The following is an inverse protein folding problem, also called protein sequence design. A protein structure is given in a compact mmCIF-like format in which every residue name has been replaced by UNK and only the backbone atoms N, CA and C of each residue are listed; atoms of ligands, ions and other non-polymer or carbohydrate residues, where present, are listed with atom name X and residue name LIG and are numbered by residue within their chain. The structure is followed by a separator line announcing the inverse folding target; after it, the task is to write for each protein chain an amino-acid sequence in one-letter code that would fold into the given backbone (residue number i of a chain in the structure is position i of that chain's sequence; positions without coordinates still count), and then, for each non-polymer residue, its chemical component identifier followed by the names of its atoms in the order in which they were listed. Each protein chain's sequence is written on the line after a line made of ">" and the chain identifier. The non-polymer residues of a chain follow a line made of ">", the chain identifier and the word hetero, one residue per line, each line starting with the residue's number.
data_IF_630642150700
#
_entry.id   IF_630642150700
#
_cell.length_a   1.000
_cell.length_b   1.000
_cell.length_c   1.000
_cell.angle_alpha   90.00
_cell.angle_beta   90.00
_cell.angle_gamma   90.00
#
_symmetry.space_group_name_H-M   'P 1'
#
loop_
_entity.id
_entity.type
_entity.pdbx_description
1 polymer ?
#
# COMPACT_ATOMS: atom_id res chain seq x y z
N UNK A 1 -4.21 -9.64 20.27
CA UNK A 1 -4.50 -8.44 19.98
C UNK A 1 -3.91 -7.57 18.42
N UNK A 2 -3.30 -9.16 17.85
CA UNK A 2 -2.86 -8.77 16.15
C UNK A 2 -3.69 -8.95 15.40
N UNK A 3 -5.04 -10.03 16.05
CA UNK A 3 -6.03 -10.10 14.99
C UNK A 3 -7.13 -9.37 14.93
N UNK A 4 -6.96 -8.04 15.78
CA UNK A 4 -8.24 -6.98 15.94
C UNK A 4 -7.31 -5.76 15.06
N UNK A 5 -6.08 -5.76 14.55
CA UNK A 5 -5.50 -4.78 13.92
C UNK A 5 -5.78 -4.99 12.17
N UNK A 6 -5.75 -6.60 11.99
CA UNK A 6 -6.26 -6.28 10.97
C UNK A 6 -7.69 -6.45 9.96
N UNK A 7 -8.45 -6.55 10.94
CA UNK A 7 -9.44 -6.32 10.45
C UNK A 7 -9.82 -4.60 10.33
N UNK A 8 -9.22 -3.31 11.23
CA UNK A 8 -9.18 -2.03 10.71
C UNK A 8 -8.52 -2.01 9.22
N UNK A 9 -7.65 -2.83 8.99
CA UNK A 9 -7.15 -2.20 7.81
C UNK A 9 -7.97 -2.88 6.32
N UNK A 10 -8.64 -3.63 6.59
CA UNK A 10 -9.15 -4.18 5.41
C UNK A 10 -10.49 -3.57 5.22
N UNK A 11 -10.88 -2.32 5.80
CA UNK A 11 -11.34 -1.42 4.84
C UNK A 11 -11.32 -0.43 5.00
N UNK A 12 -10.40 0.35 3.72
CA UNK A 12 -9.85 1.95 3.77
C UNK A 12 -11.44 2.00 2.46
N UNK A 13 -12.11 3.02 3.08
CA UNK A 13 -13.28 3.82 2.68
C UNK A 13 -12.80 5.04 1.34
N UNK A 14 -12.68 4.37 0.23
CA UNK A 14 -13.11 4.50 -1.10
C UNK A 14 -14.69 5.46 -1.60
N UNK A 15 -14.78 6.05 -1.43
CA UNK A 15 -15.61 7.19 -1.70
C UNK A 15 -15.96 7.34 -2.97
N UNK A 16 -16.46 6.67 -3.83
CA UNK A 16 -16.81 7.45 -5.53
C UNK A 16 -17.83 8.42 -5.42
N UNK A 17 -17.60 10.19 -5.72
CA UNK A 17 -18.67 10.91 -6.12
C UNK A 17 -18.82 10.87 -7.29
N UNK A 18 -20.18 9.99 -7.15
CA UNK A 18 -20.67 9.72 -8.70
C UNK A 18 -21.48 10.75 -9.75
N UNK A 19 -20.51 11.30 -9.71
CA UNK A 19 -21.28 12.98 -10.53
C UNK A 19 -20.86 12.93 -12.25
N UNK A 20 -22.12 12.04 -12.44
CA UNK A 20 -22.80 12.44 -13.87
C UNK A 20 -22.42 11.17 -15.00
N UNK A 21 -22.90 9.31 -14.40
CA UNK A 21 -23.28 8.81 -15.53
C UNK A 21 -24.47 9.16 -16.27
N UNK A 22 -24.58 9.15 -17.70
CA UNK A 22 -25.74 9.46 -18.43
C UNK A 22 -25.58 7.37 -18.88
N UNK A 23 -27.03 6.96 -18.57
CA UNK A 23 -27.76 5.89 -19.20
C UNK A 23 -27.45 5.72 -20.11
N UNK A 24 -26.59 4.28 -20.70
CA UNK A 24 -26.95 3.83 -22.11
C UNK A 24 -28.05 3.05 -23.02
N UNK A 25 -28.51 3.74 -23.66
CA UNK A 25 -29.78 3.38 -24.71
C UNK A 25 -29.67 1.46 -23.75
N UNK A 26 -31.30 1.38 -24.50
CA UNK A 26 -32.20 -0.13 -24.06
C UNK A 26 -31.43 -1.09 -25.39
N UNK A 27 -31.06 -2.58 -24.88
CA UNK A 27 -30.24 -2.54 -26.55
C UNK A 27 -28.58 -3.16 -26.66
N UNK A 28 -28.24 -2.51 -25.74
CA UNK A 28 -26.68 -2.73 -25.65
C UNK A 28 -26.31 -2.85 -24.03
N UNK A 29 -26.38 -3.99 -23.58
CA UNK A 29 -26.17 -4.83 -22.62
C UNK A 29 -24.79 -4.29 -21.69
N UNK A 30 -24.31 -4.38 -22.70
CA UNK A 30 -22.44 -3.31 -22.03
C UNK A 30 -22.78 -2.19 -22.01
N UNK A 31 -22.84 -2.06 -20.40
CA UNK A 31 -22.90 -0.34 -19.84
C UNK A 31 -21.86 0.14 -20.30
N UNK A 32 -21.82 1.13 -21.11
CA UNK A 32 -20.63 1.81 -21.54
C UNK A 32 -20.95 3.13 -20.69
N UNK A 33 -20.06 3.24 -19.45
CA UNK A 33 -19.94 4.35 -18.93
C UNK A 33 -19.05 5.43 -19.71
N UNK A 34 -19.51 6.72 -20.34
CA UNK A 34 -18.92 7.68 -21.09
C UNK A 34 -18.76 9.00 -20.30
N UNK A 35 -18.57 9.14 -18.78
CA UNK A 35 -18.31 10.35 -18.76
C UNK A 35 -17.49 10.52 -17.55
N UNK A 36 -16.14 10.84 -17.09
CA UNK A 36 -15.08 11.08 -16.40
C UNK A 36 -15.99 11.27 -14.80
N UNK A 37 -15.14 11.13 -13.68
CA UNK A 37 -15.29 10.74 -12.14
C UNK A 37 -14.62 11.47 -11.66
N UNK A 38 -14.62 11.72 -10.21
CA UNK A 38 -13.44 12.11 -9.25
C UNK A 38 -13.67 10.79 -8.39
N UNK A 39 -12.58 10.52 -7.53
CA UNK A 39 -12.39 9.57 -6.68
C UNK A 39 -11.59 10.22 -5.51
N UNK A 40 -12.15 9.51 -4.49
CA UNK A 40 -11.64 10.16 -2.87
C UNK A 40 -11.33 8.95 -2.75
N UNK A 41 -10.21 8.61 -1.56
CA UNK A 41 -9.94 7.50 -0.10
C UNK A 41 -9.12 8.51 0.54
N UNK A 42 -9.56 7.58 1.95
CA UNK A 42 -8.61 7.74 2.66
C UNK A 42 -8.59 6.73 3.80
N UNK A 43 -7.49 6.49 4.01
CA UNK A 43 -7.72 4.77 5.29
C UNK A 43 -6.35 4.69 5.75
N UNK A 44 -5.98 3.94 6.70
CA UNK A 44 -4.47 3.55 7.15
C UNK A 44 -4.04 3.05 6.53
N UNK A 45 -2.55 3.13 6.59
CA UNK A 45 -1.47 2.43 6.19
C UNK A 45 -0.86 1.21 7.29
N UNK A 46 0.27 0.29 6.97
CA UNK A 46 0.89 -0.38 7.67
C UNK A 46 1.98 -0.88 6.74
N UNK A 47 3.23 -0.54 7.95
CA UNK A 47 4.15 -1.03 7.29
C UNK A 47 4.77 -2.53 7.20
N UNK A 48 4.63 -3.57 6.48
CA UNK A 48 4.84 -4.91 6.47
C UNK A 48 6.62 -4.96 7.13
N UNK A 49 7.00 -5.56 8.00
CA UNK A 49 8.26 -5.95 8.52
C UNK A 49 8.95 -7.22 8.42
N UNK A 50 10.40 -7.77 7.75
CA UNK A 50 10.79 -8.48 7.49
C UNK A 50 10.85 -9.05 9.41
N UNK A 51 11.02 -10.55 8.98
CA UNK A 51 11.71 -11.41 10.48
C UNK A 51 13.06 -10.67 10.87
N UNK A 52 12.76 -10.75 12.12
CA UNK A 52 14.25 -10.58 13.39
C UNK A 52 15.08 -11.19 12.61
N UNK A 53 16.42 -10.15 11.84
CA UNK A 53 17.65 -10.50 11.57
C UNK A 53 18.42 -11.02 13.01
N UNK A 54 19.57 -12.05 12.28
CA UNK A 54 20.43 -12.20 13.75
C UNK A 54 21.52 -12.35 12.77
N UNK A 55 22.96 -12.10 13.30
CA UNK A 55 24.13 -11.88 12.95
C UNK A 55 25.28 -12.00 13.93
N UNK A 56 26.16 -12.44 13.22
CA UNK A 56 27.91 -12.39 14.26
C UNK A 56 28.34 -11.11 13.81
N UNK A 57 28.96 -10.21 14.64
CA UNK A 57 30.31 -8.89 14.78
C UNK A 57 31.21 -9.90 14.31
N UNK A 58 31.36 -9.03 12.58
CA UNK A 58 32.81 -9.38 12.15
C UNK A 58 33.68 -9.07 13.03
N UNK A 59 35.17 -9.61 12.91
CA UNK A 59 36.24 -9.19 13.72
C UNK A 59 37.19 -8.40 13.10
N UNK A 60 36.45 -7.29 12.14
CA UNK A 60 37.51 -6.20 11.65
C UNK A 60 37.85 -4.94 12.42
N UNK A 61 37.44 -5.11 13.58
CA UNK A 61 37.93 -4.59 14.82
C UNK A 61 37.95 -5.43 16.52
N UNK A 62 38.26 -6.13 16.60
CA UNK A 62 38.14 -7.10 17.35
C UNK A 62 37.08 -6.94 18.52
N UNK A 63 35.84 -6.86 17.83
CA UNK A 63 34.68 -6.89 18.82
C UNK A 63 33.88 -8.42 18.18
N UNK A 64 34.11 -9.07 19.36
CA UNK A 64 33.01 -10.44 18.72
C UNK A 64 31.56 -10.45 19.32
N UNK A 65 30.76 -10.97 18.82
CA UNK A 65 29.67 -11.21 19.13
C UNK A 65 28.48 -11.05 18.17
N UNK A 66 27.23 -11.51 19.19
CA UNK A 66 25.66 -11.31 18.87
C UNK A 66 25.27 -10.27 18.26
N UNK A 67 24.26 -9.97 17.09
CA UNK A 67 23.16 -9.08 17.48
C UNK A 67 22.15 -9.62 16.60
N UNK A 68 21.08 -8.86 17.38
CA UNK A 68 19.48 -9.39 16.84
C UNK A 68 18.81 -8.11 16.67
N UNK A 69 18.47 -7.82 15.27
CA UNK A 69 17.73 -6.73 14.63
C UNK A 69 16.26 -7.10 14.67
N UNK A 70 15.33 -6.45 15.50
CA UNK A 70 13.80 -6.72 15.28
C UNK A 70 12.97 -5.59 14.65
N UNK A 71 12.81 -5.44 13.50
CA UNK A 71 11.71 -4.55 13.09
C UNK A 71 10.44 -4.97 13.47
N UNK A 72 9.30 -3.53 14.00
CA UNK A 72 8.21 -3.38 13.76
C UNK A 72 7.66 -2.63 12.71
N UNK A 73 6.40 -3.05 12.50
CA UNK A 73 5.76 -2.19 11.23
C UNK A 73 4.85 -1.53 12.46
N UNK A 74 4.56 -0.07 12.04
CA UNK A 74 3.92 0.88 12.43
C UNK A 74 2.40 1.42 11.69
N UNK A 75 1.66 2.23 12.71
CA UNK A 75 0.52 2.44 11.85
C UNK A 75 0.57 3.90 11.30
N UNK A 76 0.46 4.19 9.95
CA UNK A 76 0.25 5.81 9.67
C UNK A 76 -1.24 5.55 8.51
N UNK A 77 -1.39 6.68 8.21
CA UNK A 77 -2.45 6.98 6.82
C UNK A 77 -1.92 7.31 5.69
N UNK A 78 -3.33 7.14 4.45
CA UNK A 78 -2.90 8.15 3.32
C UNK A 78 -4.53 8.39 3.25
N UNK A 79 -4.31 9.42 2.37
CA UNK A 79 -5.35 10.12 1.53
C UNK A 79 -5.10 10.59 0.17
N UNK A 80 -6.16 10.04 -0.91
CA UNK A 80 -5.68 11.03 -2.37
C UNK A 80 -7.14 11.45 -2.61
N UNK A 81 -6.81 11.61 -3.70
CA UNK A 81 -8.27 12.37 -4.95
C UNK A 81 -7.09 12.13 -6.38
N UNK A 82 -8.73 11.98 -6.83
CA UNK A 82 -8.14 11.57 -8.81
C UNK A 82 -9.64 11.80 -9.73
N UNK A 83 -9.34 11.40 -10.68
CA UNK A 83 -9.71 11.32 -11.95
C UNK A 83 -10.15 9.92 -12.12
N UNK A 84 -11.14 9.67 -12.80
CA UNK A 84 -11.87 8.53 -13.40
C UNK A 84 -12.15 9.10 -14.74
N UNK A 85 -11.41 8.20 -15.83
CA UNK A 85 -11.42 8.55 -17.01
C UNK A 85 -12.19 7.10 -17.81
N UNK A 86 -13.14 6.97 -18.22
CA UNK A 86 -14.32 5.69 -18.98
C UNK A 86 -13.31 6.35 -20.64
N UNK A 87 -12.92 4.80 -21.39
CA UNK A 87 -12.92 4.85 -22.55
C UNK A 87 -13.98 5.44 -23.00
N UNK A 88 -14.26 5.73 -24.42
CA UNK A 88 -14.99 6.06 -25.29
C UNK A 88 -15.38 5.11 -26.62
N UNK A 89 -14.26 4.22 -26.75
CA UNK A 89 -13.75 3.22 -27.88
C UNK A 89 -14.76 1.60 -26.98
N UNK A 90 -15.16 1.06 -28.04
CA UNK A 90 -16.02 -0.40 -27.91
C UNK A 90 -14.60 -1.21 -27.89
N UNK A 91 -14.20 -2.00 -26.95
CA UNK A 91 -13.19 -2.77 -26.57
C UNK A 91 -13.48 -4.30 -27.35
N UNK A 92 -12.32 -5.26 -27.20
CA UNK A 92 -12.81 -6.77 -27.75
C UNK A 92 -13.16 -7.24 -26.56
N UNK A 93 -14.58 -7.67 -27.16
CA UNK A 93 -15.25 -8.38 -26.17
C UNK A 93 -14.90 -9.94 -25.95
N UNK A 94 -15.28 -10.02 -24.27
CA UNK A 94 -14.08 -11.31 -23.78
C UNK A 94 -15.84 -12.07 -23.30
N UNK A 95 -15.96 -13.07 -24.62
CA UNK A 95 -17.66 -13.85 -24.16
C UNK A 95 -17.84 -14.47 -22.69
N UNK A 96 -16.12 -14.81 -22.32
CA UNK A 96 -16.54 -15.63 -20.80
C UNK A 96 -16.99 -15.03 -19.56
N UNK A 97 -16.48 -13.65 -19.76
CA UNK A 97 -16.40 -13.08 -18.83
C UNK A 97 -17.94 -11.56 -18.93
N UNK A 98 -18.81 -12.58 -20.25
CA UNK A 98 -19.89 -11.37 -20.49
C UNK A 98 -19.19 -9.89 -20.79
N UNK A 99 -18.47 -9.30 -20.94
CA UNK A 99 -17.66 -8.55 -21.15
C UNK A 99 -17.29 -7.84 -22.20
N UNK A 100 -17.69 -6.59 -22.95
CA UNK A 100 -16.71 -5.87 -23.77
C UNK A 100 -15.62 -5.55 -23.68
N UNK A 101 -15.14 -5.35 -23.11
CA UNK A 101 -13.58 -4.61 -22.67
C UNK A 101 -12.91 -5.68 -21.33
N UNK A 102 -11.59 -5.56 -22.05
CA UNK A 102 -10.56 -6.19 -20.48
C UNK A 102 -10.47 -5.13 -19.71
N UNK A 103 -10.83 -3.65 -19.99
CA UNK A 103 -10.05 -2.85 -19.11
C UNK A 103 -11.68 -1.60 -19.38
N UNK A 104 -12.14 -0.89 -17.77
CA UNK A 104 -13.58 -0.45 -18.21
C UNK A 104 -12.98 1.06 -17.79
N UNK A 105 -11.90 1.35 -17.21
CA UNK A 105 -11.57 2.88 -16.72
C UNK A 105 -10.26 2.81 -16.70
N UNK A 106 -9.80 4.40 -16.58
CA UNK A 106 -8.32 4.52 -16.21
C UNK A 106 -8.85 5.41 -15.04
N UNK A 107 -7.75 5.12 -13.92
CA UNK A 107 -8.08 6.13 -12.64
C UNK A 107 -6.64 6.87 -12.80
N UNK A 108 -6.54 8.26 -12.65
CA UNK A 108 -5.00 9.17 -11.97
C UNK A 108 -5.42 9.43 -10.79
N UNK A 109 -4.63 9.85 -9.70
CA UNK A 109 -4.96 9.71 -8.41
C UNK A 109 -3.52 10.59 -8.12
N UNK A 110 -3.46 11.50 -7.43
CA UNK A 110 -3.02 12.05 -6.14
C UNK A 110 -2.98 12.27 -5.05
N UNK A 111 -1.55 12.28 -4.05
CA UNK A 111 -2.07 11.85 -2.75
C UNK A 111 -0.98 11.65 -1.58
N UNK A 112 -1.23 11.67 -0.52
CA UNK A 112 -0.28 11.74 0.34
C UNK A 112 -0.14 10.18 1.22
N UNK A 113 0.64 9.68 1.53
CA UNK A 113 0.93 8.71 2.68
C UNK A 113 2.28 8.84 3.34
N UNK A 114 1.58 8.69 4.51
CA UNK A 114 2.92 8.29 5.90
C UNK A 114 3.17 7.12 5.99
N UNK A 115 3.73 6.82 6.35
CA UNK A 115 4.58 5.05 6.28
C UNK A 115 5.91 5.37 7.52
N UNK A 116 5.49 4.43 8.55
CA UNK A 116 5.94 4.20 9.84
C UNK A 116 6.36 3.04 10.26
N UNK A 117 7.37 3.02 10.77
CA UNK A 117 8.32 1.84 11.36
C UNK A 117 9.16 2.19 12.52
N UNK A 118 9.03 0.83 13.03
CA UNK A 118 10.30 1.12 14.47
C UNK A 118 11.25 -0.36 14.28
N UNK A 119 12.47 -0.37 14.98
CA UNK A 119 13.39 -1.20 14.77
C UNK A 119 14.39 -1.39 16.51
N UNK A 120 14.07 -2.32 17.32
CA UNK A 120 15.10 -2.41 18.48
C UNK A 120 16.10 -3.29 17.63
N UNK A 121 17.26 -2.84 18.28
CA UNK A 121 18.69 -3.37 17.79
C UNK A 121 19.15 -3.91 19.32
N UNK A 122 19.41 -5.46 19.57
CA UNK A 122 20.27 -5.88 20.53
C UNK A 122 21.38 -6.24 20.23
N UNK A 123 22.77 -6.28 20.98
CA UNK A 123 24.05 -6.62 21.03
C UNK A 123 24.35 -7.12 22.08
N UNK A 124 24.63 -8.57 21.79
CA UNK A 124 25.62 -9.17 22.89
C UNK A 124 27.16 -9.57 22.46
N UNK A 125 28.12 -8.61 23.11
CA UNK A 125 29.53 -8.59 23.36
C UNK A 125 30.07 -9.88 24.21
N UNK A 126 30.84 -11.09 23.17
CA UNK A 126 31.28 -12.10 24.10
C UNK A 126 32.91 -11.79 23.99
N UNK A 127 33.20 -12.70 25.05
CA UNK A 127 34.84 -12.59 25.19
C UNK A 127 35.34 -13.65 24.57
N UNK A 128 36.48 -13.85 24.41
CA UNK A 128 37.36 -15.11 23.58
C UNK A 128 37.00 -16.21 24.04
N UNK A 129 36.16 -16.73 24.75
CA UNK A 129 35.61 -18.23 25.75
C UNK A 129 34.39 -18.33 24.87
N UNK A 130 33.56 -17.26 24.41
CA UNK A 130 32.81 -16.84 23.68
C UNK A 130 31.06 -16.84 25.14
N UNK A 131 31.39 -16.14 25.73
CA UNK A 131 30.87 -16.16 26.99
C UNK A 131 30.28 -14.14 26.97
N UNK A 132 28.72 -14.10 27.13
CA UNK A 132 28.60 -12.95 26.99
C UNK A 132 29.15 -11.74 27.83
N UNK A 133 29.91 -11.25 28.19
CA UNK A 133 30.33 -9.90 29.09
C UNK A 133 29.66 -8.81 29.46
N UNK A 134 28.32 -8.11 28.01
CA UNK A 134 28.27 -7.11 27.73
C UNK A 134 26.92 -6.95 26.51
N UNK A 135 26.07 -6.21 27.17
CA UNK A 135 24.53 -6.61 26.19
C UNK A 135 24.25 -4.47 25.70
N UNK A 136 24.13 -4.28 24.66
CA UNK A 136 23.87 -3.07 24.31
C UNK A 136 22.53 -3.05 23.49
N UNK A 137 21.51 -2.34 23.77
CA UNK A 137 20.39 -2.50 23.32
C UNK A 137 19.78 -0.62 22.84
N UNK A 138 19.52 -1.04 21.78
CA UNK A 138 19.11 0.75 21.33
C UNK A 138 17.52 0.40 20.56
N UNK A 139 16.27 1.60 20.18
CA UNK A 139 15.63 1.53 19.30
C UNK A 139 15.80 2.85 18.33
N UNK A 140 15.33 2.58 17.21
CA UNK A 140 15.23 3.59 16.52
C UNK A 140 13.51 3.59 15.75
N UNK A 141 13.07 4.83 15.62
CA UNK A 141 11.65 4.97 14.64
C UNK A 141 11.90 5.81 13.49
N UNK A 142 10.72 5.69 12.81
CA UNK A 142 10.54 6.66 11.84
C UNK A 142 8.88 6.65 11.30
N UNK A 143 8.71 8.07 10.72
CA UNK A 143 7.31 8.07 10.36
C UNK A 143 7.74 9.23 8.86
N UNK A 144 8.21 8.25 7.70
CA UNK A 144 7.81 9.42 6.80
C UNK A 144 6.96 9.84 5.74
N UNK A 145 6.84 10.87 5.22
CA UNK A 145 5.13 11.33 4.92
C UNK A 145 5.87 11.68 3.34
N UNK A 146 5.24 10.83 2.07
CA UNK A 146 5.39 10.81 0.69
C UNK A 146 4.35 11.44 0.00
N UNK A 147 4.56 12.40 -0.93
CA UNK A 147 3.43 12.60 -1.79
C UNK A 147 3.58 11.59 -3.21
N UNK A 148 1.98 11.28 -3.25
CA UNK A 148 2.73 10.33 -4.85
C UNK A 148 1.50 10.26 -5.86
N UNK A 149 2.08 9.69 -6.64
CA UNK A 149 0.89 10.07 -7.85
C UNK A 149 0.91 8.45 -8.45
N UNK A 150 -0.62 8.42 -9.10
CA UNK A 150 -0.88 7.15 -9.43
C UNK A 150 -1.87 7.12 -10.60
N UNK A 151 -1.08 5.79 -11.95
CA UNK A 151 -2.55 5.09 -12.65
C UNK A 151 -2.84 4.16 -12.53
N UNK A 152 -3.94 3.81 -12.61
CA UNK A 152 -4.58 2.40 -12.67
C UNK A 152 -5.27 2.30 -13.83
N UNK A 153 -5.29 1.25 -14.27
CA UNK A 153 -5.90 0.26 -15.09
C UNK A 153 -7.29 -0.43 -14.51
N UNK A 154 -8.59 -0.18 -14.58
CA UNK A 154 -9.57 -1.40 -13.94
C UNK A 154 -10.53 -2.14 -14.78
N UNK A 155 -10.81 -3.08 -14.38
CA UNK A 155 -11.99 -3.66 -14.79
C UNK A 155 -12.73 -4.57 -13.84
N UNK A 156 -13.75 -4.55 -14.29
CA UNK A 156 -14.93 -4.17 -13.18
C UNK A 156 -15.67 -5.68 -13.55
N UNK A 157 -15.50 -6.37 -12.44
CA UNK A 157 -16.98 -8.01 -12.96
C UNK A 157 -18.20 -7.74 -12.13
N UNK A 158 -19.11 -7.81 -13.23
CA UNK A 158 -20.69 -7.80 -12.38
C UNK A 158 -21.25 -8.94 -11.60
N UNK A 159 -21.17 -9.16 -10.25
CA UNK A 159 -21.30 -10.56 -9.47
C UNK A 159 -23.19 -10.52 -8.86
N UNK A 160 -23.47 -11.77 -8.84
CA UNK A 160 -25.01 -11.60 -7.92
C UNK A 160 -26.03 -11.67 -9.06
N UNK A 161 -27.11 -11.80 -8.55
CA UNK A 161 -28.59 -12.06 -9.63
C UNK A 161 -29.10 -10.37 -9.24
N UNK A 162 -28.83 -9.82 -8.14
CA UNK A 162 -29.88 -8.44 -7.83
C UNK A 162 -29.18 -7.48 -8.76
N UNK A 163 -29.92 -6.82 -9.85
CA UNK A 163 -29.97 -5.96 -10.41
C UNK A 163 -30.63 -4.74 -9.84
N UNK A 164 -29.91 -2.98 -9.53
CA UNK A 164 -30.13 -2.04 -9.66
C UNK A 164 -30.46 -1.13 -10.60
N UNK A 165 -31.27 -0.65 -11.31
CA UNK A 165 -31.16 -0.23 -12.63
C UNK A 165 -31.31 -1.39 -13.87
N UNK A 166 -29.96 -0.84 -14.36
CA UNK A 166 -29.74 -1.98 -15.63
C UNK A 166 -28.23 -2.77 -15.45
N UNK A 167 -27.96 -2.36 -13.88
CA UNK A 167 -26.35 -2.95 -13.76
C UNK A 167 -27.20 -4.02 -12.20
N UNK A 168 -25.81 -4.84 -12.18
CA UNK A 168 -25.55 -6.01 -11.09
C UNK A 168 -25.42 -4.79 -9.87
N UNK A 169 -26.07 -5.32 -8.56
CA UNK A 169 -25.72 -4.36 -7.45
C UNK A 169 -24.21 -5.06 -7.04
N UNK A 170 -23.90 -5.84 -7.12
CA UNK A 170 -22.38 -6.38 -6.35
C UNK A 170 -21.46 -6.20 -7.63
N UNK A 171 -20.00 -5.58 -7.31
CA UNK A 171 -19.01 -6.02 -8.70
C UNK A 171 -18.02 -6.04 -8.07
N UNK A 172 -16.97 -6.78 -8.64
CA UNK A 172 -15.77 -7.44 -8.32
C UNK A 172 -14.64 -5.88 -8.94
N UNK A 173 -14.26 -5.26 -8.69
CA UNK A 173 -12.86 -4.03 -9.66
C UNK A 173 -11.75 -4.81 -9.32
N UNK A 174 -10.84 -4.87 -10.12
CA UNK A 174 -9.60 -5.07 -10.17
C UNK A 174 -8.94 -4.02 -10.92
N UNK A 175 -7.71 -3.84 -10.80
CA UNK A 175 -6.59 -2.98 -11.67
C UNK A 175 -5.45 -3.31 -11.49
N UNK A 176 -4.98 -2.85 -12.60
CA UNK A 176 -3.16 -3.13 -12.60
C UNK A 176 -2.91 -1.68 -12.77
N UNK A 177 -1.76 -0.78 -12.22
CA UNK A 177 -1.08 0.26 -11.94
C UNK A 177 0.22 0.44 -11.46
N UNK A 178 0.17 1.80 -11.98
CA UNK A 178 1.97 2.06 -11.09
C UNK A 178 1.48 3.05 -10.14
N UNK A 179 2.58 3.73 -9.14
CA UNK A 179 2.83 4.42 -8.18
C UNK A 179 4.12 5.27 -8.47
N UNK A 180 4.19 6.38 -8.33
CA UNK A 180 5.60 7.07 -8.06
C UNK A 180 5.45 8.04 -6.79
N UNK A 181 6.13 7.46 -5.47
CA UNK A 181 6.19 8.06 -4.19
C UNK A 181 7.37 8.99 -3.94
N UNK A 182 7.31 10.16 -3.99
CA UNK A 182 8.39 11.18 -3.69
C UNK A 182 8.73 11.21 -1.82
N UNK A 183 9.48 11.13 -1.43
CA UNK A 183 9.85 11.64 0.32
C UNK A 183 9.56 13.12 0.39
N UNK A 184 8.24 13.84 0.85
CA UNK A 184 8.74 14.65 1.13
C UNK A 184 8.50 15.52 2.56
N UNK A 185 8.01 14.47 3.55
CA UNK A 185 8.48 14.66 4.40
C UNK A 185 9.65 13.83 5.63
N UNK A 186 10.41 13.93 5.48
CA UNK A 186 11.86 12.85 6.06
C UNK A 186 11.24 13.18 7.52
N UNK A 187 11.39 11.66 8.31
CA UNK A 187 11.30 12.16 10.09
C UNK A 187 13.38 11.87 10.66
N UNK A 188 13.57 12.33 11.21
CA UNK A 188 14.61 11.62 12.11
C UNK A 188 14.27 10.04 12.09
N UNK A 189 15.71 9.91 11.73
CA UNK A 189 15.74 8.32 11.54
C UNK A 189 16.62 7.49 12.41
N UNK A 190 17.27 8.00 13.43
CA UNK A 190 18.19 7.70 14.68
C UNK A 190 17.97 6.96 15.58
N UNK A 191 18.81 6.17 16.39
CA UNK A 191 18.36 5.37 17.06
C UNK A 191 18.14 6.51 18.67
N UNK A 192 17.49 5.99 19.57
CA UNK A 192 17.29 6.38 21.03
C UNK A 192 19.10 6.98 21.82
N UNK A 193 19.48 6.32 21.21
CA UNK A 193 21.23 6.81 22.41
C UNK A 193 21.62 7.18 20.95
N UNK A 194 22.18 8.24 20.70
CA UNK A 194 22.91 8.86 19.89
C UNK A 194 24.52 8.15 20.02
N UNK A 195 24.73 7.33 20.94
CA UNK A 195 26.20 6.87 20.80
C UNK A 195 26.41 5.42 19.75
N UNK A 196 24.99 4.67 19.61
CA UNK A 196 24.89 3.56 19.41
C UNK A 196 24.70 3.56 17.85
N UNK A 197 26.11 3.11 17.71
CA UNK A 197 26.22 2.34 16.46
C UNK A 197 25.73 1.21 15.61
N UNK A 198 24.77 1.18 14.59
CA UNK A 198 23.97 0.14 14.54
C UNK A 198 25.19 -0.86 13.76
N UNK A 199 24.66 -2.15 13.87
CA UNK A 199 25.58 -3.21 13.39
C UNK A 199 25.45 -3.67 11.62
N UNK A 200 24.27 -2.84 11.56
CA UNK A 200 24.07 -3.56 9.93
C UNK A 200 23.52 -1.90 9.33
N UNK A 201 23.66 -1.70 8.48
CA UNK A 201 23.67 -1.10 7.19
C UNK A 201 21.85 -0.56 7.48
N UNK A 202 21.60 0.76 8.21
CA UNK A 202 20.08 1.25 7.79
C UNK A 202 19.76 1.04 6.54
N UNK A 203 18.41 0.33 6.68
CA UNK A 203 17.82 0.94 5.25
C UNK A 203 16.28 1.46 4.87
N UNK A 204 16.40 2.67 4.88
CA UNK A 204 14.92 2.94 4.57
C UNK A 204 14.58 2.98 3.29
N UNK A 205 13.28 3.29 3.09
CA UNK A 205 12.35 3.41 2.00
C UNK A 205 13.10 4.64 0.86
N UNK A 206 13.47 4.40 -0.23
CA UNK A 206 14.10 5.28 -0.80
C UNK A 206 13.33 6.78 -1.36
N UNK A 207 14.12 7.71 -0.98
CA UNK A 207 13.55 9.27 -1.40
C UNK A 207 12.40 9.64 -2.70
N UNK A 208 13.09 7.98 -3.51
CA UNK A 208 12.11 8.34 -4.43
C UNK A 208 11.77 6.76 -5.36
N UNK A 209 10.57 6.39 -4.92
CA UNK A 209 10.08 5.29 -5.53
C UNK A 209 9.05 4.55 -6.66
N UNK A 210 9.11 4.12 -7.61
CA UNK A 210 8.44 3.56 -8.82
C UNK A 210 8.17 2.18 -8.45
N UNK A 211 6.69 1.99 -8.33
CA UNK A 211 6.04 0.60 -8.16
C UNK A 211 4.84 0.34 -9.11
N UNK A 212 4.91 -0.89 -8.84
CA UNK A 212 3.83 -1.67 -9.89
C UNK A 212 2.75 -2.16 -8.65
N UNK A 213 1.45 -2.11 -8.95
CA UNK A 213 0.52 -2.55 -7.92
C UNK A 213 -0.13 -3.17 -8.30
N UNK A 214 -1.55 -3.96 -8.02
CA UNK A 214 -2.67 -5.08 -8.57
C UNK A 214 -3.63 -4.81 -6.85
N UNK A 215 -4.71 -4.48 -7.45
CA UNK A 215 -5.64 -3.90 -6.50
C UNK A 215 -6.72 -4.96 -6.94
N UNK A 216 -7.73 -5.06 -5.69
CA UNK A 216 -8.92 -5.54 -5.90
C UNK A 216 -10.22 -5.30 -4.61
N UNK A 217 -10.70 -4.75 -5.73
CA UNK A 217 -12.22 -4.35 -4.64
C UNK A 217 -12.98 -5.30 -4.83
N UNK A 218 -14.06 -4.70 -3.69
CA UNK A 218 -15.51 -5.55 -3.56
C UNK A 218 -16.32 -4.38 -3.43
N UNK A 219 -17.23 -4.05 -4.49
CA UNK A 219 -18.11 -2.79 -4.59
C UNK A 219 -19.79 -3.34 -4.35
N UNK A 220 -20.40 -2.26 -3.90
CA UNK A 220 -21.54 -2.14 -3.67
C UNK A 220 -21.81 -1.06 -4.51
N UNK A 221 -23.25 -1.35 -5.62
CA UNK A 221 -24.06 -0.14 -5.87
C UNK A 221 -25.21 0.31 -5.06
N UNK A 222 -24.88 1.53 -4.55
CA UNK A 222 -25.86 2.40 -3.47
C UNK A 222 -26.85 3.12 -4.63
N UNK A 223 -28.17 2.96 -4.73
CA UNK A 223 -29.12 3.67 -5.35
C UNK A 223 -28.22 5.21 -6.11
#
# INVERSE_FOLDING_TARGET
>A
MRIFKIFLLLFPISLFAQGGFVKGKKGNDYIIVTKNGYHFAVGPTYTMTKKTVTGELSDNNGSRGTYFVDPAGDEGFFAEAGLVQFPTWKGIPIKALKKSRIMDYWEFALGFRQLAGSESTTIHYKNALGEIYDTISASGSFRNGFLYGRASAHSIIFVGKKKIDQARKYFIDQSLGFNVDYLMFPSEQAYDDPNFVSPVSTRYHAPLVAQFHYSLGFGIRIN
#
